data_IF_344657053958
#
_entry.id   IF_344657053958
#
_cell.length_a   1.000
_cell.length_b   1.000
_cell.length_c   1.000
_cell.angle_alpha   90.00
_cell.angle_beta   90.00
_cell.angle_gamma   90.00
#
_symmetry.space_group_name_H-M   'P 1'
#
loop_
_entity.id
_entity.type
_entity.pdbx_description
1 polymer ?
#
# COMPACT_ATOMS: atom_id res chain seq x y z
N UNK A 1 -4.67 -3.85 -9.94
CA UNK A 1 -5.00 -3.75 -8.46
C UNK A 1 -4.37 -2.43 -7.90
N UNK A 2 -6.18 -2.18 -7.13
CA UNK A 2 -6.43 -1.37 -6.79
C UNK A 2 -4.99 -1.01 -5.30
N UNK A 3 -4.80 0.09 -4.86
CA UNK A 3 -4.11 0.22 -3.48
C UNK A 3 -5.52 0.14 -2.17
N UNK A 4 -6.41 1.05 -2.89
CA UNK A 4 -7.12 1.09 -1.32
C UNK A 4 -8.32 0.18 -2.07
N UNK A 5 -8.13 -0.81 -1.14
CA UNK A 5 -8.88 -1.92 -1.11
C UNK A 5 -9.75 -2.35 0.29
N UNK A 6 -11.30 -2.68 0.61
CA UNK A 6 -11.53 -2.84 2.09
C UNK A 6 -10.55 -4.35 2.27
N UNK A 7 -10.47 -4.63 3.75
CA UNK A 7 -10.08 -5.64 3.98
C UNK A 7 -8.35 -6.05 3.57
N UNK A 8 -7.95 -6.93 2.58
CA UNK A 8 -6.77 -6.66 2.80
C UNK A 8 -6.45 -5.38 1.30
N UNK A 9 -5.29 -4.32 1.66
CA UNK A 9 -5.33 -3.55 0.96
C UNK A 9 -4.05 -3.95 -0.79
N UNK A 10 -3.69 -3.33 -1.77
CA UNK A 10 -3.08 -3.87 -2.86
C UNK A 10 -1.94 -4.46 -3.03
N UNK A 11 -1.22 -4.04 -1.68
CA UNK A 11 -0.07 -3.66 -1.64
C UNK A 11 0.70 -4.91 -1.21
N UNK A 12 -0.24 -5.79 0.17
CA UNK A 12 -0.18 -6.76 0.67
C UNK A 12 -0.45 -7.84 -0.23
N UNK A 13 -1.76 -7.67 -0.70
CA UNK A 13 -2.31 -8.77 -2.23
C UNK A 13 -1.29 -8.79 -2.90
N UNK A 14 -0.19 -7.99 -4.00
CA UNK A 14 0.91 -7.65 -4.34
C UNK A 14 1.77 -8.80 -3.61
N UNK A 15 2.03 -8.17 -2.43
CA UNK A 15 3.12 -9.18 -1.93
C UNK A 15 2.89 -10.68 -2.10
N UNK A 16 1.41 -11.23 -1.53
CA UNK A 16 1.25 -12.31 -1.53
C UNK A 16 1.07 -12.79 -2.79
N UNK A 17 0.61 -12.33 -4.14
CA UNK A 17 0.80 -12.57 -5.00
C UNK A 17 2.23 -13.43 -5.53
N UNK A 18 2.70 -12.22 -5.11
CA UNK A 18 4.40 -12.81 -5.85
C UNK A 18 5.06 -13.85 -5.06
N UNK A 19 4.84 -14.17 -3.77
CA UNK A 19 4.92 -15.21 -3.02
C UNK A 19 4.40 -16.38 -3.64
N UNK A 20 2.72 -16.92 -3.82
CA UNK A 20 2.16 -17.29 -4.20
C UNK A 20 1.90 -17.77 -5.89
N UNK A 21 2.32 -16.76 -6.82
CA UNK A 21 2.03 -16.80 -8.34
C UNK A 21 3.30 -16.19 -8.25
N UNK A 22 4.15 -16.33 -8.68
CA UNK A 22 5.31 -15.96 -9.16
C UNK A 22 5.21 -15.40 -10.65
N UNK A 23 4.45 -16.03 -11.37
CA UNK A 23 4.30 -15.81 -12.91
C UNK A 23 3.47 -14.57 -13.16
N UNK A 24 2.25 -14.22 -12.17
CA UNK A 24 1.56 -13.07 -12.50
C UNK A 24 2.72 -11.73 -12.37
N UNK A 25 1.73 -11.25 -13.07
CA UNK A 25 2.17 -9.70 -13.32
C UNK A 25 1.37 -8.88 -12.70
N UNK A 26 1.62 -7.95 -11.78
CA UNK A 26 0.95 -7.09 -10.79
C UNK A 26 0.53 -5.65 -11.56
N UNK A 27 -0.42 -4.73 -12.09
CA UNK A 27 0.03 -3.58 -12.84
C UNK A 27 -0.51 -2.88 -11.22
N UNK A 28 -0.39 -1.85 -10.88
CA UNK A 28 -1.12 -1.15 -9.67
C UNK A 28 -2.38 -0.50 -10.24
N UNK A 29 -3.44 -0.11 -10.20
CA UNK A 29 -3.99 1.21 -11.01
C UNK A 29 -4.46 2.12 -9.61
N UNK A 30 -3.90 3.26 -9.62
CA UNK A 30 -4.27 3.88 -8.13
C UNK A 30 -4.79 4.98 -8.30
N UNK A 31 -5.41 6.08 -7.22
CA UNK A 31 -5.06 7.44 -7.49
C UNK A 31 -3.98 8.25 -6.98
N UNK A 32 -3.48 7.45 -5.94
CA UNK A 32 -2.23 8.51 -5.72
C UNK A 32 -0.91 8.43 -6.57
N UNK A 33 -0.65 10.13 -6.33
CA UNK A 33 0.29 10.26 -7.18
C UNK A 33 1.89 10.50 -6.35
N UNK A 34 2.01 10.08 -5.27
CA UNK A 34 2.92 10.46 -4.40
C UNK A 34 4.07 9.29 -4.40
N UNK A 35 5.44 9.49 -4.19
CA UNK A 35 6.06 8.60 -4.17
C UNK A 35 6.22 7.28 -3.40
N UNK A 36 6.19 7.41 -2.26
CA UNK A 36 6.08 6.19 -1.05
C UNK A 36 5.33 5.20 -1.60
N UNK A 37 3.93 5.29 -2.03
CA UNK A 37 3.36 4.33 -2.90
C UNK A 37 4.25 3.91 -3.92
N UNK A 38 4.41 4.19 -5.09
CA UNK A 38 5.44 3.95 -6.49
C UNK A 38 6.33 3.19 -5.37
N UNK A 39 7.02 3.24 -4.31
CA UNK A 39 8.22 2.52 -3.66
C UNK A 39 7.84 1.68 -3.10
N UNK A 40 6.60 1.48 -2.02
CA UNK A 40 6.07 0.49 -1.49
C UNK A 40 5.36 -0.57 -2.45
N UNK A 41 4.99 -0.10 -3.79
CA UNK A 41 4.11 -0.85 -4.55
C UNK A 41 5.35 -1.91 -5.65
N UNK A 42 6.46 -1.17 -5.52
CA UNK A 42 7.26 -1.95 -6.41
C UNK A 42 8.36 -2.75 -5.26
N UNK A 43 8.54 -2.62 -4.46
CA UNK A 43 8.45 -2.99 -3.16
C UNK A 43 7.94 -4.56 -3.07
N UNK A 44 6.46 -4.71 -3.28
CA UNK A 44 5.90 -5.53 -2.98
C UNK A 44 6.08 -6.41 -4.01
N UNK A 45 6.49 -6.01 -5.56
CA UNK A 45 6.37 -6.89 -6.39
C UNK A 45 5.84 -6.70 -7.38
N UNK A 46 4.82 -5.61 -7.71
CA UNK A 46 4.17 -4.68 -8.53
C UNK A 46 5.02 -4.55 -10.22
N UNK A 47 4.70 -4.90 -10.74
CA UNK A 47 5.22 -4.72 -12.33
C UNK A 47 4.95 -3.56 -12.99
N UNK A 48 4.36 -2.74 -12.81
CA UNK A 48 3.75 -1.55 -13.20
C UNK A 48 2.72 -0.64 -12.22
N UNK A 49 2.83 0.70 -12.05
CA UNK A 49 2.45 1.76 -11.45
C UNK A 49 1.30 2.85 -12.67
N UNK A 50 0.30 2.49 -12.76
CA UNK A 50 -0.97 3.06 -13.75
C UNK A 50 -1.63 4.28 -12.83
N UNK A 51 -1.74 5.60 -13.13
CA UNK A 51 -3.27 6.32 -12.56
C UNK A 51 -4.37 5.93 -12.77
N UNK A 52 -5.43 5.75 -12.29
CA UNK A 52 -6.87 5.98 -12.36
C UNK A 52 -7.24 6.69 -13.25
N UNK A 53 -6.92 8.08 -13.25
CA UNK A 53 -7.32 8.68 -14.62
C UNK A 53 -6.69 8.92 -16.12
N UNK A 54 -5.89 7.70 -16.15
CA UNK A 54 -5.09 7.37 -17.51
C UNK A 54 -6.02 6.77 -18.54
N UNK A 55 -6.22 7.03 -19.44
CA UNK A 55 -6.89 7.21 -20.70
C UNK A 55 -7.04 5.66 -21.35
N UNK A 56 -7.84 5.56 -22.10
CA UNK A 56 -7.53 3.65 -22.76
C UNK A 56 -6.03 3.50 -23.63
N UNK A 57 -5.99 3.94 -24.11
CA UNK A 57 -4.37 4.07 -25.05
C UNK A 57 -3.21 3.89 -23.95
N UNK A 58 -3.36 4.49 -22.81
CA UNK A 58 -2.35 4.69 -22.11
C UNK A 58 -2.52 2.89 -20.75
N UNK A 59 -3.41 2.39 -20.32
CA UNK A 59 -3.94 1.16 -20.12
C UNK A 59 -3.37 0.14 -21.02
N UNK A 60 -3.63 0.12 -21.87
CA UNK A 60 -3.42 -1.02 -23.37
C UNK A 60 -1.64 -1.01 -23.42
N UNK A 61 -1.45 0.27 -23.27
CA UNK A 61 0.43 0.15 -23.22
C UNK A 61 0.87 -0.11 -22.13
N UNK A 62 0.39 -0.09 -20.79
CA UNK A 62 0.80 -0.77 -19.74
C UNK A 62 0.61 -2.23 -19.59
N UNK A 63 -0.62 -2.22 -20.18
CA UNK A 63 -0.64 -3.91 -19.88
C UNK A 63 0.36 -5.00 -20.97
N UNK A 64 0.60 -4.49 -22.18
CA UNK A 64 1.38 -4.84 -23.03
C UNK A 64 2.81 -4.82 -22.77
N UNK A 65 3.40 -3.82 -22.06
CA UNK A 65 4.29 -3.85 -21.62
C UNK A 65 5.13 -4.84 -20.51
N UNK A 66 3.68 -4.74 -19.18
CA UNK A 66 4.29 -5.71 -17.91
C UNK A 66 4.01 -6.64 -18.62
N UNK A 67 2.81 -7.59 -19.45
CA UNK A 67 3.04 -8.94 -20.31
C UNK A 67 4.23 -9.22 -20.69
N UNK A 68 4.72 -8.24 -21.48
CA UNK A 68 6.52 -8.58 -22.04
C UNK A 68 7.54 -8.36 -21.00
N UNK A 69 7.31 -8.60 -19.46
CA UNK A 69 8.21 -8.33 -18.18
C UNK A 69 8.77 -7.26 -18.33
N UNK A 70 8.38 -6.33 -18.41
CA UNK A 70 9.13 -4.56 -18.51
C UNK A 70 8.10 -4.02 -17.43
N UNK A 71 8.55 -3.04 -16.94
CA UNK A 71 7.76 -2.22 -16.13
C UNK A 71 7.50 -0.77 -16.50
N UNK A 72 6.31 -0.56 -16.04
CA UNK A 72 5.68 0.07 -16.94
C UNK A 72 4.61 1.29 -15.44
N UNK A 73 5.39 2.74 -15.62
CA UNK A 73 5.28 3.60 -15.02
C UNK A 73 5.04 4.89 -15.56
N UNK A 74 3.32 5.31 -14.89
CA UNK A 74 2.74 6.65 -16.16
C UNK A 74 3.77 7.80 -15.55
N UNK A 75 4.08 8.58 -16.46
CA UNK A 75 5.36 9.40 -17.10
C UNK A 75 5.77 10.58 -15.89
N UNK A 76 4.50 10.64 -14.96
CA UNK A 76 4.40 11.52 -13.79
C UNK A 76 5.06 10.85 -12.71
N UNK A 77 5.37 9.17 -12.62
CA UNK A 77 5.69 8.60 -11.81
C UNK A 77 7.28 7.90 -12.07
N UNK A 78 7.56 7.64 -13.47
CA UNK A 78 8.76 7.85 -14.01
C UNK A 78 9.70 9.03 -13.76
N UNK A 79 9.18 10.34 -13.45
CA UNK A 79 9.99 11.41 -12.51
C UNK A 79 10.29 11.13 -11.35
N UNK A 80 9.66 11.07 -10.58
CA UNK A 80 9.83 10.23 -8.85
C UNK A 80 10.76 9.74 -9.17
N UNK A 81 10.73 8.57 -9.95
CA UNK A 81 11.91 7.13 -9.59
C UNK A 81 13.54 7.85 -10.00
N UNK A 82 13.04 9.01 -10.95
CA UNK A 82 14.58 9.06 -11.17
C UNK A 82 15.15 10.37 -10.56
N UNK A 83 14.21 10.71 -10.05
CA UNK A 83 14.85 12.04 -9.36
C UNK A 83 15.42 11.52 -8.03
N UNK A 84 14.38 10.22 -7.47
CA UNK A 84 14.99 9.46 -6.43
C UNK A 84 15.90 9.13 -6.41
N UNK A 85 16.62 8.41 -7.76
CA UNK A 85 17.54 7.70 -8.06
C UNK A 85 18.59 8.90 -8.11
N UNK A 86 18.50 10.58 -8.93
CA UNK A 86 19.78 10.96 -8.47
C UNK A 86 19.85 12.18 -6.91
N UNK A 87 19.02 11.83 -6.33
CA UNK A 87 19.22 12.45 -4.46
C UNK A 87 19.86 10.71 -4.29
N UNK A 88 20.90 10.61 -3.96
CA UNK A 88 21.34 9.64 -2.88
C UNK A 88 21.25 9.92 -1.32
N UNK A 89 20.61 10.96 -1.02
CA UNK A 89 21.00 11.05 0.06
C UNK A 89 19.20 10.66 1.41
N UNK A 90 19.07 10.40 2.13
CA UNK A 90 17.84 9.78 3.06
C UNK A 90 16.45 10.33 2.49
N UNK A 91 15.77 9.89 1.76
CA UNK A 91 14.26 9.84 1.91
C UNK A 91 13.57 9.47 3.07
N UNK A 92 12.95 10.27 3.69
CA UNK A 92 12.56 10.07 4.92
C UNK A 92 11.54 8.66 4.82
N UNK A 93 12.12 7.33 5.26
CA UNK A 93 11.04 6.45 5.25
C UNK A 93 9.76 6.56 5.54
N UNK A 94 8.68 6.32 4.64
CA UNK A 94 7.28 6.21 4.70
C UNK A 94 6.95 5.46 6.18
N UNK A 95 6.01 6.68 7.21
CA UNK A 95 5.68 5.48 8.35
C UNK A 95 5.17 4.32 8.30
N UNK A 96 4.54 3.88 7.08
CA UNK A 96 3.94 2.58 6.70
C UNK A 96 5.31 1.82 6.90
N UNK A 97 6.01 2.12 6.69
CA UNK A 97 7.37 1.39 6.17
C UNK A 97 7.89 0.37 7.21
N UNK A 98 7.71 1.71 8.51
CA UNK A 98 7.98 0.72 10.31
C UNK A 98 7.06 -0.25 10.31
N UNK A 99 5.87 -0.23 9.49
CA UNK A 99 4.73 -1.75 9.48
C UNK A 99 5.46 -3.08 9.09
N UNK A 100 4.98 -4.16 9.82
CA UNK A 100 5.15 -5.60 9.22
C UNK A 100 3.61 -5.36 8.35
N UNK A 101 3.44 -6.29 7.79
CA UNK A 101 2.15 -6.24 6.59
C UNK A 101 0.76 -6.69 7.40
N UNK A 102 1.13 -7.30 8.50
CA UNK A 102 -0.23 -7.72 9.16
C UNK A 102 -0.43 -6.50 10.36
N UNK A 103 -0.04 -5.54 10.83
CA UNK A 103 0.83 -4.49 11.53
C UNK A 103 -0.88 -2.88 10.30
N UNK A 104 -0.07 -3.08 9.04
CA UNK A 104 -0.82 -2.85 7.92
C UNK A 104 -2.00 -3.03 8.00
N UNK A 105 -2.44 -3.89 7.80
CA UNK A 105 -4.20 -4.75 7.88
C UNK A 105 -4.86 -4.06 9.08
N UNK A 106 -3.95 -4.75 10.46
CA UNK A 106 -4.87 -3.95 11.38
C UNK A 106 -4.87 -2.39 11.15
N UNK A 107 -4.11 -1.63 11.32
CA UNK A 107 -4.10 -0.31 10.93
C UNK A 107 -5.15 0.19 9.99
N UNK A 108 -5.49 -0.40 8.65
CA UNK A 108 -6.18 -0.17 8.06
C UNK A 108 -7.42 -0.70 8.53
N UNK A 109 -8.01 -1.58 9.48
CA UNK A 109 -9.22 -1.67 9.63
C UNK A 109 -9.69 -1.33 10.87
N UNK A 110 -8.47 -0.65 11.55
CA UNK A 110 -8.75 0.62 12.98
C UNK A 110 -9.64 1.64 11.86
N UNK A 111 -8.68 2.19 11.04
CA UNK A 111 -9.25 3.18 10.00
C UNK A 111 -10.84 2.94 9.36
N UNK A 112 -11.18 2.08 9.23
CA UNK A 112 -12.36 1.67 8.47
C UNK A 112 -13.31 1.22 9.62
N UNK A 113 -12.79 1.76 11.17
CA UNK A 113 -13.99 1.87 11.76
C UNK A 113 -14.32 0.29 12.60
N UNK A 114 -13.32 -0.89 12.30
CA UNK A 114 -13.80 -2.20 12.57
C UNK A 114 -12.96 -2.11 14.40
N UNK A 115 -13.73 -2.38 15.00
CA UNK A 115 -13.72 -2.89 16.37
C UNK A 115 -12.50 -4.17 16.65
N UNK A 116 -11.80 -3.73 18.06
CA UNK A 116 -10.85 -4.95 17.81
C UNK A 116 -11.32 -6.45 17.55
N UNK A 117 -12.68 -6.75 18.35
CA UNK A 117 -13.34 -8.15 18.12
C UNK A 117 -13.36 -7.97 16.27
N UNK A 118 -13.96 -7.71 15.70
CA UNK A 118 -14.29 -7.38 14.23
C UNK A 118 -12.92 -7.86 13.39
N UNK A 119 -12.06 -7.05 14.03
CA UNK A 119 -10.78 -7.32 13.60
C UNK A 119 -9.91 -9.21 13.66
N UNK A 120 -10.51 -9.66 14.54
CA UNK A 120 -9.76 -10.29 15.00
C UNK A 120 -10.47 -11.69 14.15
N UNK A 121 -11.85 -11.47 13.88
CA UNK A 121 -12.59 -12.11 13.22
C UNK A 121 -12.61 -12.40 12.23
N UNK A 122 -12.35 -11.29 11.14
CA UNK A 122 -11.95 -11.22 10.06
C UNK A 122 -10.23 -11.79 9.56
N UNK A 123 -9.64 -11.20 10.25
CA UNK A 123 -7.84 -12.13 10.64
C UNK A 123 -7.81 -13.50 11.00
N UNK A 124 -8.54 -13.83 11.10
CA UNK A 124 -8.85 -14.91 11.93
C UNK A 124 -7.63 -15.17 13.16
N UNK A 125 -7.44 -14.49 14.29
CA UNK A 125 -6.75 -14.43 14.80
C UNK A 125 -7.44 -13.73 16.53
N UNK A 126 -6.80 -14.40 17.75
CA UNK A 126 -7.16 -14.21 19.01
C UNK A 126 -7.70 -12.28 18.84
N UNK A 127 -8.85 -11.97 20.16
CA UNK A 127 -8.61 -10.49 20.06
C UNK A 127 -7.38 -10.23 20.74
N UNK A 128 -6.48 -11.09 22.10
CA UNK A 128 -5.40 -10.53 22.49
C UNK A 128 -4.08 -9.80 21.23
N UNK A 129 -4.14 -11.33 20.25
CA UNK A 129 -3.23 -11.40 19.73
C UNK A 129 -3.36 -9.68 18.59
N UNK A 130 -4.73 -9.26 18.32
CA UNK A 130 -4.93 -8.04 17.79
C UNK A 130 -4.36 -6.93 18.74
N UNK A 131 -4.35 -6.52 19.76
CA UNK A 131 -4.46 -6.08 20.74
C UNK A 131 -2.52 -5.59 21.15
N UNK A 132 -2.01 -6.96 20.75
CA UNK A 132 -0.70 -7.16 21.16
C UNK A 132 0.09 -6.29 19.73
N UNK A 133 -0.83 -6.73 18.52
CA UNK A 133 -0.06 -6.13 17.33
C UNK A 133 -0.40 -4.39 17.19
N UNK A 134 -1.87 -4.18 17.51
CA UNK A 134 -2.19 -3.03 18.14
C UNK A 134 -1.12 -1.83 18.67
N UNK A 135 -0.21 -2.15 19.60
CA UNK A 135 0.08 -2.19 20.60
C UNK A 135 1.27 -1.79 19.79
N UNK A 136 2.28 -2.58 19.73
CA UNK A 136 3.47 -2.58 18.30
C UNK A 136 3.36 -1.25 17.31
N UNK A 137 2.03 -1.78 16.85
CA UNK A 137 2.12 -0.55 15.62
C UNK A 137 1.93 1.08 15.96
N UNK A 138 0.95 1.27 17.34
CA UNK A 138 1.27 2.54 17.89
C UNK A 138 2.72 2.90 18.64
N UNK A 139 3.63 2.03 19.23
CA UNK A 139 5.00 2.29 19.43
C UNK A 139 5.71 2.16 18.30
N UNK A 140 5.44 1.88 17.49
CA UNK A 140 6.27 2.02 15.96
C UNK A 140 6.44 3.52 15.43
N UNK A 141 4.56 3.39 15.63
CA UNK A 141 4.30 4.79 15.06
C UNK A 141 4.30 6.02 15.89
N UNK A 142 4.72 6.35 17.16
CA UNK A 142 5.04 6.75 18.04
C UNK A 142 3.26 8.06 18.12
N UNK A 143 1.80 6.92 17.91
CA UNK A 143 1.01 7.15 17.84
C UNK A 143 0.41 6.50 18.56
N UNK A 144 -0.55 6.97 19.97
CA UNK A 144 -0.91 6.49 21.03
C UNK A 144 -2.35 6.86 21.20
N UNK A 145 -2.84 7.57 20.05
CA UNK A 145 -4.58 7.53 20.05
C UNK A 145 -5.37 6.72 19.05
N UNK A 146 -6.14 6.30 18.64
CA UNK A 146 -7.03 6.01 17.71
C UNK A 146 -7.29 7.21 16.13
N UNK A 147 -7.90 8.44 17.00
CA UNK A 147 -7.71 9.26 15.55
C UNK A 147 -6.44 9.85 15.13
N UNK A 148 -5.16 9.57 15.62
CA UNK A 148 -4.19 10.02 14.97
C UNK A 148 -3.80 8.42 14.36
N UNK A 149 -4.06 7.37 14.35
CA UNK A 149 -3.56 6.52 13.66
C UNK A 149 -4.77 6.32 12.15
N UNK A 150 -6.31 6.65 12.65
CA UNK A 150 -7.09 7.25 11.49
C UNK A 150 -6.27 8.14 10.46
N UNK A 151 -5.93 9.03 10.95
CA UNK A 151 -4.98 10.44 9.94
C UNK A 151 -3.93 10.34 9.58
N UNK A 152 -3.02 9.37 10.40
CA UNK A 152 -1.91 8.79 9.66
C UNK A 152 -2.53 7.95 8.44
N UNK A 153 -3.64 6.74 8.77
CA UNK A 153 -4.17 6.01 7.58
C UNK A 153 -4.55 6.73 5.95
N UNK A 154 -5.55 8.04 6.61
CA UNK A 154 -5.96 8.97 5.44
C UNK A 154 -4.67 9.73 4.57
N UNK A 155 -3.67 10.03 5.41
CA UNK A 155 -2.66 10.86 5.32
C UNK A 155 -1.55 10.21 3.95
N UNK A 156 -1.64 8.88 4.91
CA UNK A 156 -0.83 7.74 3.87
C UNK A 156 -1.65 7.42 2.90
N UNK A 157 -3.01 7.66 2.54
CA UNK A 157 -3.93 6.92 1.79
C UNK A 157 -3.98 5.58 1.68
N UNK A 158 -3.97 4.65 3.28
CA UNK A 158 -4.57 3.60 3.27
C UNK A 158 -5.52 3.15 3.49
N UNK A 159 -6.47 4.25 3.61
CA UNK A 159 -7.99 4.48 3.25
C UNK A 159 -8.52 5.44 2.86
N UNK A 160 -9.18 5.88 1.96
CA UNK A 160 -10.43 6.86 1.74
C UNK A 160 -10.94 7.72 2.79
N UNK A 161 -11.62 9.28 2.89
CA UNK A 161 -11.45 9.72 3.31
C UNK A 161 -12.93 9.59 2.30
N UNK A 162 -14.21 9.03 3.24
CA UNK A 162 -15.51 8.94 2.45
C UNK A 162 -16.23 10.12 3.05
N UNK A 163 -16.12 11.03 2.49
CA UNK A 163 -16.80 12.65 2.78
C UNK A 163 -17.90 13.04 1.57
#
# INVERSE_FOLDING_TARGET
MDIAMSGMNGLEATSRMRQECPRTKVLMLTMYTNEEYLKEALRAGASGYLLKDADRPELELAIKTVCRGETYLTPAMAKFSLDAYCRQDDVPMSPLSKLTGRQREILQLIAEGCSTKQIAHRLDLSVKTVETHRAQLMERLEIHDVPGLVRLAIRTGLVRSDT
#
